data_IF_826008542272
#
_entry.id   IF_826008542272
#
_cell.length_a   1.000
_cell.length_b   1.000
_cell.length_c   1.000
_cell.angle_alpha   90.00
_cell.angle_beta   90.00
_cell.angle_gamma   90.00
#
_symmetry.space_group_name_H-M   'P 1'
#
loop_
_entity.id
_entity.type
_entity.pdbx_description
1 polymer ?
#
# COMPACT_ATOMS: atom_id res chain seq x y z
N UNK A 1 0.84 -7.32 14.79
CA UNK A 1 1.14 -6.46 13.62
C UNK A 1 2.62 -5.48 12.97
N UNK A 2 3.02 -6.73 13.35
CA UNK A 2 4.42 -5.77 13.34
C UNK A 2 4.97 -5.66 11.84
N UNK A 3 4.45 -6.50 11.30
CA UNK A 3 5.23 -7.24 9.79
C UNK A 3 6.66 -8.14 9.91
N UNK A 4 6.93 -8.68 8.61
CA UNK A 4 7.32 -10.31 9.20
C UNK A 4 8.91 -10.00 9.27
N UNK A 5 9.84 -8.82 8.77
CA UNK A 5 10.93 -8.42 9.30
C UNK A 5 11.00 -8.62 10.97
N UNK A 6 9.90 -7.84 11.36
CA UNK A 6 9.94 -7.26 12.95
C UNK A 6 9.92 -8.20 13.54
N UNK A 7 9.23 -9.46 13.25
CA UNK A 7 8.28 -10.86 13.79
C UNK A 7 9.37 -11.41 13.82
N UNK A 8 10.42 -12.16 12.54
CA UNK A 8 11.42 -12.81 12.58
C UNK A 8 12.67 -11.94 13.65
N UNK A 9 13.21 -10.70 13.59
CA UNK A 9 14.10 -10.30 14.60
C UNK A 9 13.52 -10.57 16.06
N UNK A 10 12.35 -10.42 16.20
CA UNK A 10 11.39 -10.46 17.61
C UNK A 10 11.70 -11.89 17.86
N UNK A 11 11.63 -13.07 16.82
CA UNK A 11 11.67 -14.37 17.43
C UNK A 11 13.13 -14.57 17.65
N UNK A 12 14.17 -14.39 16.83
CA UNK A 12 15.78 -14.44 17.10
C UNK A 12 15.87 -13.82 18.86
N UNK A 13 15.10 -13.00 19.03
CA UNK A 13 15.53 -12.42 20.65
C UNK A 13 14.72 -12.80 21.85
N UNK A 14 13.37 -13.05 21.62
CA UNK A 14 12.80 -13.05 22.56
C UNK A 14 12.07 -14.70 22.88
N UNK A 15 12.57 -15.50 24.11
CA UNK A 15 11.99 -16.54 25.13
C UNK A 15 10.65 -17.18 24.93
N UNK A 16 10.69 -18.37 24.87
CA UNK A 16 9.03 -18.67 25.65
C UNK A 16 8.20 -18.63 24.14
N UNK A 17 8.64 -18.17 22.95
CA UNK A 17 6.78 -18.37 22.31
C UNK A 17 6.88 -19.32 21.00
N UNK A 18 6.07 -20.28 21.15
CA UNK A 18 6.20 -21.10 20.12
C UNK A 18 6.04 -21.00 18.88
N UNK A 19 5.09 -20.03 18.51
CA UNK A 19 4.36 -19.53 17.41
C UNK A 19 4.14 -17.74 17.12
N UNK A 20 4.56 -17.13 16.13
CA UNK A 20 4.25 -15.71 16.00
C UNK A 20 3.29 -15.58 14.75
N UNK A 21 1.96 -15.04 14.76
CA UNK A 21 1.10 -15.40 13.76
C UNK A 21 1.11 -13.57 13.45
N UNK A 22 1.77 -13.30 12.46
CA UNK A 22 2.17 -12.02 11.75
C UNK A 22 0.70 -11.42 11.06
N UNK A 23 1.09 -10.62 10.79
CA UNK A 23 0.13 -9.69 9.69
C UNK A 23 0.81 -7.99 9.09
N UNK A 24 0.38 -7.13 9.04
CA UNK A 24 0.75 -5.88 8.75
C UNK A 24 1.00 -5.83 6.94
N UNK A 25 2.62 -6.75 6.95
CA UNK A 25 2.74 -6.52 5.37
C UNK A 25 2.32 -7.67 4.48
N UNK A 26 1.55 -7.89 4.73
CA UNK A 26 0.18 -8.71 3.94
C UNK A 26 1.06 -9.64 3.41
N UNK A 27 2.08 -10.58 3.93
CA UNK A 27 2.85 -11.79 3.35
C UNK A 27 1.71 -13.07 3.22
N UNK A 28 1.61 -13.58 1.65
CA UNK A 28 1.27 -15.32 2.07
C UNK A 28 2.42 -15.97 1.88
N UNK A 29 2.79 -16.68 2.97
CA UNK A 29 4.10 -17.52 3.04
C UNK A 29 3.23 -19.08 3.11
N UNK A 30 4.03 -19.14 2.09
CA UNK A 30 3.26 -21.28 1.88
C UNK A 30 4.59 -22.25 2.93
N UNK A 31 5.36 -21.58 3.25
CA UNK A 31 6.20 -22.17 4.54
C UNK A 31 6.35 -21.55 5.83
N UNK A 32 6.39 -21.43 6.78
CA UNK A 32 6.35 -20.48 7.97
C UNK A 32 8.19 -20.36 7.89
N UNK A 33 8.72 -19.26 8.67
CA UNK A 33 10.15 -19.17 9.29
C UNK A 33 10.08 -19.54 10.68
N UNK A 34 11.39 -21.30 10.53
CA UNK A 34 11.68 -21.40 11.44
C UNK A 34 13.01 -20.75 12.51
N UNK A 35 12.25 -19.68 13.44
CA UNK A 35 13.88 -18.75 13.90
C UNK A 35 14.40 -19.68 14.84
N UNK A 36 15.76 -19.96 15.13
CA UNK A 36 16.36 -19.99 16.59
C UNK A 36 16.73 -19.36 17.49
N UNK A 37 16.35 -19.46 18.40
CA UNK A 37 16.92 -18.04 19.71
C UNK A 37 17.52 -18.97 21.11
N UNK A 38 17.97 -18.63 22.10
CA UNK A 38 18.50 -19.03 23.17
C UNK A 38 17.42 -20.21 24.07
N UNK A 39 16.12 -20.21 23.96
CA UNK A 39 14.93 -20.69 24.41
C UNK A 39 15.31 -22.10 23.55
N UNK A 40 14.98 -22.09 22.33
CA UNK A 40 14.07 -23.32 21.28
C UNK A 40 14.17 -22.34 19.74
N UNK A 41 13.28 -23.12 19.39
CA UNK A 41 12.67 -22.33 18.23
C UNK A 41 10.91 -21.75 18.16
N UNK A 42 10.83 -20.39 17.19
CA UNK A 42 9.95 -20.10 16.95
C UNK A 42 9.29 -20.09 15.89
N UNK A 43 8.26 -20.60 15.36
CA UNK A 43 7.52 -20.63 14.26
C UNK A 43 7.23 -19.05 13.96
N UNK A 44 7.32 -18.48 12.66
CA UNK A 44 7.38 -17.16 12.01
C UNK A 44 6.12 -17.05 10.80
N UNK A 45 4.71 -17.08 10.88
CA UNK A 45 4.12 -16.95 9.77
C UNK A 45 2.76 -16.16 9.23
N UNK A 46 2.50 -16.12 8.42
CA UNK A 46 1.65 -14.93 8.14
C UNK A 46 0.41 -15.56 6.73
N UNK A 47 -0.24 -15.26 6.94
CA UNK A 47 -1.41 -16.15 5.83
C UNK A 47 -1.77 -14.88 5.07
N UNK A 48 -1.32 -14.11 5.03
CA UNK A 48 -1.82 -12.58 3.36
C UNK A 48 -2.75 -11.86 4.22
N UNK A 49 -3.70 -11.62 3.27
CA UNK A 49 -4.79 -9.90 3.53
C UNK A 49 -6.04 -10.47 2.40
N UNK A 50 -7.03 -9.98 3.21
CA UNK A 50 -8.42 -9.45 2.96
C UNK A 50 -8.87 -10.91 2.87
N UNK A 51 -9.01 -12.10 3.47
CA UNK A 51 -9.52 -13.37 3.33
C UNK A 51 -9.04 -14.24 2.39
N UNK A 52 -7.63 -14.13 1.33
CA UNK A 52 -7.72 -14.44 0.39
C UNK A 52 -6.70 -15.72 0.47
N UNK A 53 -6.16 -15.77 2.22
CA UNK A 53 -5.72 -17.39 2.16
C UNK A 53 -6.17 -17.69 3.46
N UNK A 54 -6.30 -18.86 4.64
CA UNK A 54 -6.39 -19.33 5.26
C UNK A 54 -4.84 -20.77 5.73
N UNK A 55 -4.39 -19.92 6.96
CA UNK A 55 -3.42 -20.48 7.58
C UNK A 55 -3.67 -21.17 8.77
N UNK A 56 -3.41 -22.89 8.64
CA UNK A 56 -3.89 -23.83 8.86
C UNK A 56 -2.96 -24.21 9.88
N UNK A 57 -2.44 -24.12 11.41
CA UNK A 57 -1.33 -24.47 11.99
C UNK A 57 -1.70 -25.14 13.24
N UNK A 58 -1.29 -27.27 12.82
CA UNK A 58 -1.19 -27.92 13.60
C UNK A 58 -0.31 -28.43 15.32
N UNK A 59 -0.63 -28.52 16.43
CA UNK A 59 0.20 -28.67 16.86
C UNK A 59 0.16 -29.94 17.31
N UNK A 60 1.71 -30.49 17.91
CA UNK A 60 1.68 -31.72 18.34
C UNK A 60 2.08 -31.44 20.07
N UNK A 61 1.12 -31.28 21.27
CA UNK A 61 1.77 -30.74 22.28
C UNK A 61 2.20 -32.26 23.28
N UNK A 62 3.14 -32.22 23.53
CA UNK A 62 4.07 -33.28 25.05
C UNK A 62 4.46 -32.24 25.82
N UNK A 63 3.95 -32.75 27.12
CA UNK A 63 4.61 -32.20 28.21
C UNK A 63 4.77 -30.73 28.78
N UNK A 64 3.52 -29.99 28.17
CA UNK A 64 3.41 -28.63 27.88
C UNK A 64 4.22 -27.83 27.18
N UNK A 65 4.90 -28.79 26.14
CA UNK A 65 5.71 -28.03 25.20
C UNK A 65 5.06 -28.71 23.52
N UNK A 66 5.40 -27.53 22.40
CA UNK A 66 4.87 -28.27 21.14
C UNK A 66 6.13 -28.94 20.65
N UNK A 67 5.88 -30.05 20.97
CA UNK A 67 7.15 -31.46 20.06
C UNK A 67 7.14 -31.40 18.86
N UNK A 68 5.88 -30.80 18.11
CA UNK A 68 5.69 -30.78 16.69
C UNK A 68 4.43 -29.79 15.81
N UNK A 69 4.48 -29.70 14.56
CA UNK A 69 3.65 -29.36 14.10
C UNK A 69 3.36 -28.91 12.86
N UNK A 70 2.54 -28.42 12.21
CA UNK A 70 2.16 -29.05 10.60
C UNK A 70 1.63 -27.64 10.30
N UNK A 71 2.12 -27.05 9.06
CA UNK A 71 1.86 -25.69 8.24
C UNK A 71 1.21 -25.57 6.94
N UNK A 72 -0.24 -25.25 6.84
CA UNK A 72 -0.32 -25.22 5.50
C UNK A 72 -1.27 -23.71 5.25
N UNK A 73 -1.27 -23.21 4.06
CA UNK A 73 -1.55 -21.82 3.99
C UNK A 73 -2.69 -22.17 2.41
N UNK A 74 -3.50 -22.88 2.85
CA UNK A 74 -4.52 -22.51 1.70
C UNK A 74 -5.27 -21.43 0.90
N UNK A 75 -5.34 -21.55 -0.46
CA UNK A 75 -6.15 -20.46 -0.82
C UNK A 75 -7.65 -20.18 -1.04
N UNK A 76 -8.16 -19.33 -1.05
CA UNK A 76 -9.81 -19.04 -0.64
C UNK A 76 -9.70 -18.53 -2.20
N UNK A 77 -10.71 -19.90 -3.33
CA UNK A 77 -11.54 -19.13 -3.83
C UNK A 77 -12.75 -19.18 -4.61
N UNK A 78 -13.24 -17.81 -3.96
CA UNK A 78 -14.88 -17.82 -3.95
C UNK A 78 -15.63 -18.58 -5.46
N UNK A 79 -14.66 -18.55 -6.30
CA UNK A 79 -15.36 -19.21 -7.31
C UNK A 79 -15.65 -20.90 -7.66
N UNK A 80 -14.86 -21.32 -6.69
CA UNK A 80 -15.16 -22.58 -6.14
C UNK A 80 -15.35 -22.91 -4.92
N UNK A 81 -15.42 -22.17 -3.65
CA UNK A 81 -16.05 -22.33 -2.68
C UNK A 81 -17.53 -21.61 -2.58
N UNK A 82 -18.83 -22.68 -2.23
CA UNK A 82 -19.46 -21.77 -1.84
C UNK A 82 -19.82 -21.07 -0.58
N UNK A 83 -20.39 -19.80 -0.58
CA UNK A 83 -20.16 -18.46 0.14
C UNK A 83 -21.36 -19.25 1.72
N UNK A 84 -20.94 -19.17 2.67
CA UNK A 84 -22.12 -19.31 3.81
C UNK A 84 -23.17 -18.58 3.52
N UNK A 85 -24.56 -19.27 3.86
CA UNK A 85 -25.47 -18.57 3.63
C UNK A 85 -25.96 -17.57 4.45
N UNK A 86 -25.90 -17.77 6.03
CA UNK A 86 -26.03 -16.86 6.55
C UNK A 86 -25.51 -15.53 6.61
N UNK A 87 -23.63 -15.70 6.57
CA UNK A 87 -23.01 -14.55 6.18
C UNK A 87 -23.42 -13.83 5.02
N UNK A 88 -23.56 -14.29 3.64
CA UNK A 88 -24.11 -13.69 2.85
C UNK A 88 -25.37 -13.17 2.82
N UNK A 89 -26.52 -13.24 3.60
CA UNK A 89 -27.34 -12.52 3.77
C UNK A 89 -27.29 -11.30 4.64
N UNK A 90 -26.72 -11.72 5.62
CA UNK A 90 -26.11 -10.47 6.37
C UNK A 90 -25.15 -9.51 5.53
N UNK A 91 -24.35 -9.99 4.74
CA UNK A 91 -23.62 -9.03 4.21
C UNK A 91 -24.93 -7.98 3.26
N UNK A 92 -25.45 -8.95 1.68
CA UNK A 92 -26.54 -8.12 1.19
C UNK A 92 -27.75 -7.64 2.03
N UNK A 93 -28.08 -7.88 3.60
CA UNK A 93 -28.79 -6.65 4.37
C UNK A 93 -27.73 -5.48 4.60
N UNK A 94 -26.73 -5.53 4.94
CA UNK A 94 -26.21 -4.26 5.63
C UNK A 94 -26.08 -3.82 3.76
N UNK A 95 -25.80 -3.82 2.76
CA UNK A 95 -25.02 -3.62 1.74
C UNK A 95 -26.58 -2.91 0.83
N UNK A 96 -27.55 -3.21 1.03
CA UNK A 96 -28.46 -2.80 0.24
C UNK A 96 -29.03 -1.36 0.67
N UNK A 97 -28.84 -0.68 1.53
CA UNK A 97 -28.80 0.85 1.31
C UNK A 97 -27.87 1.47 0.85
N UNK A 98 -26.99 0.78 0.17
CA UNK A 98 -25.99 1.62 -0.59
C UNK A 98 -25.37 0.82 -2.01
N UNK A 99 -26.34 0.31 -2.09
CA UNK A 99 -25.72 -0.22 -3.74
C UNK A 99 -25.94 -0.07 -4.72
N UNK A 100 -26.94 1.11 -4.98
CA UNK A 100 -27.25 1.74 -6.11
C UNK A 100 -26.17 3.11 -5.96
N UNK A 101 -25.88 3.05 -5.05
CA UNK A 101 -24.69 4.40 -5.11
C UNK A 101 -23.15 3.70 -5.32
N UNK A 102 -22.90 2.54 -4.36
CA UNK A 102 -21.84 2.26 -4.68
C UNK A 102 -21.16 1.55 -6.04
N UNK A 103 -22.33 0.57 -6.84
CA UNK A 103 -22.60 0.10 -7.49
C UNK A 103 -22.81 1.46 -9.42
N UNK A 104 -22.60 2.18 -8.84
CA UNK A 104 -22.68 3.95 -9.92
C UNK A 104 -21.08 3.44 -11.06
N UNK A 105 -20.88 3.22 -12.39
CA UNK A 105 -20.07 3.31 -13.00
C UNK A 105 -19.79 4.85 -12.85
N UNK A 106 -18.35 4.41 -12.80
CA UNK A 106 -17.62 6.37 -12.97
C UNK A 106 -17.16 6.72 -14.02
N UNK A 107 -16.70 4.99 -14.86
CA UNK A 107 -15.58 4.95 -16.00
C UNK A 107 -15.65 4.15 -16.10
N UNK A 108 -14.74 3.63 -17.31
CA UNK A 108 -14.24 1.92 -17.92
C UNK A 108 -12.74 2.23 -17.95
N UNK A 109 -12.20 0.96 -17.66
CA UNK A 109 -10.47 0.89 -18.02
C UNK A 109 -10.25 -0.04 -18.90
N UNK A 110 -9.27 0.66 -20.08
CA UNK A 110 -8.57 0.04 -20.92
C UNK A 110 -7.38 -0.89 -20.93
N UNK A 111 -7.20 -0.73 -20.14
CA UNK A 111 -5.84 -1.34 -18.92
C UNK A 111 -5.70 -2.00 -17.72
N UNK A 112 -4.73 -2.51 -17.41
CA UNK A 112 -5.30 -2.99 -15.83
C UNK A 112 -4.53 -2.39 -14.94
N UNK A 113 -5.30 -1.52 -13.95
CA UNK A 113 -5.70 -0.88 -12.74
C UNK A 113 -5.33 -1.71 -10.95
N UNK A 114 -3.86 -1.39 -10.97
CA UNK A 114 -3.72 -2.24 -9.80
C UNK A 114 -2.44 -1.33 -8.81
N UNK A 115 -2.36 -1.37 -7.42
CA UNK A 115 -1.31 -0.87 -6.61
C UNK A 115 -0.36 -1.65 -5.75
N UNK A 116 -0.31 -2.48 -6.51
CA UNK A 116 0.96 -3.25 -5.53
C UNK A 116 2.20 -2.85 -6.68
N UNK A 117 3.08 -3.54 -5.13
CA UNK A 117 4.81 -2.89 -5.40
C UNK A 117 5.06 -1.81 -4.26
N UNK A 118 6.42 -1.69 -4.27
CA UNK A 118 7.28 -0.64 -3.52
C UNK A 118 7.20 0.73 -3.89
N UNK A 119 6.83 1.40 -5.14
CA UNK A 119 6.44 2.42 -6.04
C UNK A 119 4.90 2.18 -6.78
N UNK A 120 4.76 3.25 -7.66
CA UNK A 120 3.51 3.57 -8.33
C UNK A 120 2.92 2.29 -8.90
N UNK A 121 1.96 1.77 -8.35
CA UNK A 121 1.24 1.27 -9.51
C UNK A 121 0.04 1.78 -10.30
N UNK A 122 -0.73 1.34 -11.24
CA UNK A 122 -1.10 2.21 -12.53
C UNK A 122 -3.06 2.80 -11.71
N UNK A 123 -3.42 1.85 -10.99
CA UNK A 123 -4.25 2.39 -9.85
C UNK A 123 -3.67 3.83 -8.75
N UNK A 124 -2.65 3.73 -8.61
CA UNK A 124 -2.11 4.90 -8.06
C UNK A 124 -1.75 6.35 -9.04
N UNK A 125 -1.55 5.55 -9.96
CA UNK A 125 -0.82 6.75 -10.81
C UNK A 125 -2.53 7.56 -11.87
N UNK A 126 -3.50 6.75 -11.30
CA UNK A 126 -4.78 7.15 -12.06
C UNK A 126 -5.46 8.02 -10.80
N UNK A 127 -4.59 8.24 -9.80
CA UNK A 127 -5.57 9.37 -7.98
C UNK A 127 -4.50 10.13 -8.52
N UNK A 128 -3.13 10.09 -9.08
CA UNK A 128 -2.36 11.38 -8.96
C UNK A 128 -2.80 11.85 -9.99
N UNK A 129 -2.72 11.70 -11.45
CA UNK A 129 -3.49 12.32 -12.26
C UNK A 129 -4.19 13.08 -11.88
N UNK A 130 -5.21 12.17 -11.68
CA UNK A 130 -6.69 13.18 -11.30
C UNK A 130 -6.76 14.50 -10.34
N UNK A 131 -5.66 13.94 -9.40
CA UNK A 131 -5.40 15.10 -8.10
C UNK A 131 -4.66 16.48 -8.84
N UNK A 132 -3.57 15.93 -9.65
CA UNK A 132 -2.94 17.26 -10.30
C UNK A 132 -3.88 17.16 -11.44
N UNK A 133 -4.33 17.32 -12.69
CA UNK A 133 -5.54 18.23 -13.01
C UNK A 133 -6.54 18.62 -12.40
N UNK A 134 -7.33 18.05 -11.47
CA UNK A 134 -8.57 18.81 -10.66
C UNK A 134 -8.08 20.25 -9.54
N UNK A 135 -6.61 19.76 -9.16
CA UNK A 135 -6.15 20.53 -8.22
C UNK A 135 -4.90 21.58 -8.90
N UNK A 136 -4.46 21.41 -9.99
CA UNK A 136 -4.21 22.30 -11.03
C UNK A 136 -2.44 22.23 -9.83
N UNK A 137 -2.07 21.46 -9.77
CA UNK A 137 -1.07 21.13 -9.41
C UNK A 137 -0.01 20.35 -9.82
N UNK A 138 1.60 20.49 -10.22
CA UNK A 138 2.59 19.79 -10.89
C UNK A 138 3.12 18.67 -10.18
N UNK A 139 2.96 18.59 -8.85
CA UNK A 139 3.14 17.22 -8.21
C UNK A 139 2.17 16.89 -7.52
N UNK A 140 1.96 15.44 -7.35
CA UNK A 140 1.18 14.84 -6.28
C UNK A 140 1.61 13.77 -5.52
N UNK A 141 1.25 13.66 -4.15
CA UNK A 141 1.97 12.42 -3.52
C UNK A 141 0.19 11.70 -2.75
N UNK A 142 0.43 10.58 -2.96
CA UNK A 142 -0.17 9.94 -2.56
C UNK A 142 0.42 8.48 -1.44
N UNK A 143 -0.81 8.15 -0.04
CA UNK A 143 0.21 7.47 0.34
C UNK A 143 0.56 5.61 -0.25
N UNK A 144 1.57 5.40 0.54
CA UNK A 144 2.00 3.83 -0.01
C UNK A 144 0.97 3.04 0.36
N UNK A 145 0.06 2.81 0.18
CA UNK A 145 -1.28 2.08 0.45
C UNK A 145 -0.82 0.54 -0.48
N UNK A 146 -1.35 -0.07 -0.11
CA UNK A 146 -0.87 -1.95 -0.59
C UNK A 146 -2.40 -2.54 -0.24
N UNK A 147 -3.57 -1.79 -0.23
CA UNK A 147 -4.98 -2.43 -0.23
C UNK A 147 -5.81 -2.06 -2.02
N UNK A 148 -6.85 -2.27 -2.59
CA UNK A 148 -7.74 -2.26 -3.18
C UNK A 148 -7.62 -3.49 -4.35
N UNK A 149 -8.57 -3.51 -4.81
CA UNK A 149 -9.02 -4.34 -6.09
C UNK A 149 -8.37 -4.38 -7.14
N UNK A 150 -7.21 -5.16 -7.80
CA UNK A 150 -7.25 -4.94 -9.30
C UNK A 150 -8.47 -4.76 -10.16
N UNK A 151 -7.99 -4.22 -11.22
CA UNK A 151 -9.19 -4.05 -12.41
C UNK A 151 -8.26 -4.55 -13.81
N UNK A 152 -9.16 -5.14 -14.57
CA UNK A 152 -8.20 -5.55 -15.69
C UNK A 152 -9.29 -5.06 -16.68
N UNK A 153 -8.45 -4.74 -18.34
CA UNK A 153 -8.93 -4.23 -19.32
C UNK A 153 -9.70 -4.11 -19.43
N UNK A 154 -11.04 -3.47 -20.02
CA UNK A 154 -12.03 -3.57 -20.22
C UNK A 154 -13.46 -3.77 -18.65
N UNK A 155 -12.74 -3.20 -17.76
CA UNK A 155 -13.57 -3.78 -16.76
C UNK A 155 -14.46 -2.16 -16.00
N UNK A 156 -15.53 -2.37 -15.56
CA UNK A 156 -16.16 -0.92 -15.23
C UNK A 156 -15.25 -0.27 -13.80
N UNK A 157 -14.92 0.63 -13.31
CA UNK A 157 -14.86 1.53 -12.25
C UNK A 157 -15.69 2.28 -11.75
N UNK A 158 -16.11 1.52 -10.42
CA UNK A 158 -17.37 1.90 -9.83
C UNK A 158 -16.87 2.78 -8.85
N UNK A 159 -18.31 3.15 -8.11
CA UNK A 159 -17.64 4.17 -6.78
C UNK A 159 -16.98 3.65 -5.57
N UNK A 160 -17.67 2.02 -5.32
CA UNK A 160 -16.99 0.89 -4.87
C UNK A 160 -15.48 0.35 -4.86
N UNK A 161 -14.91 0.56 -6.30
CA UNK A 161 -13.33 0.31 -6.33
C UNK A 161 -12.88 1.72 -6.14
N UNK A 162 -13.39 3.07 -6.20
CA UNK A 162 -12.17 3.77 -5.78
C UNK A 162 -12.64 4.24 -4.01
N UNK A 163 -13.56 3.89 -3.93
CA UNK A 163 -14.03 4.11 -2.37
C UNK A 163 -12.75 2.72 -1.53
N UNK A 164 -12.85 1.50 -1.97
CA UNK A 164 -11.98 0.46 -2.23
C UNK A 164 -10.67 0.99 -2.36
N UNK A 165 -10.16 2.24 -2.78
CA UNK A 165 -8.97 2.36 -3.47
C UNK A 165 -8.78 3.18 -2.13
N UNK A 166 -9.80 4.96 -1.96
CA UNK A 166 -9.13 5.89 -0.82
C UNK A 166 -10.15 5.69 0.26
N UNK A 167 -11.11 5.11 0.50
CA UNK A 167 -12.03 4.63 2.11
C UNK A 167 -11.16 4.61 3.17
N UNK A 168 -10.07 5.75 3.48
CA UNK A 168 -9.55 6.10 4.77
C UNK A 168 -10.00 6.70 5.91
N UNK A 169 -9.25 6.56 7.25
CA UNK A 169 -9.94 7.15 8.53
C UNK A 169 -9.32 8.90 8.17
N UNK A 170 -8.50 9.28 7.46
CA UNK A 170 -7.55 10.22 6.82
C UNK A 170 -7.92 10.40 5.19
N UNK A 171 -8.92 10.39 4.56
CA UNK A 171 -9.06 10.54 2.97
C UNK A 171 -9.08 11.77 2.68
N UNK A 172 -9.22 13.39 3.54
CA UNK A 172 -8.94 14.32 2.82
C UNK A 172 -7.73 14.51 1.84
N UNK A 173 -8.41 15.44 0.38
CA UNK A 173 -7.08 16.14 -0.54
C UNK A 173 -6.64 17.29 0.28
N UNK A 174 -5.46 17.76 -0.01
CA UNK A 174 -4.44 18.56 0.46
C UNK A 174 -3.79 19.16 -1.27
N UNK A 175 -4.11 20.30 -0.65
CA UNK A 175 -3.28 21.51 -1.62
C UNK A 175 -1.99 22.38 -0.82
N UNK A 176 -0.41 22.19 -0.69
CA UNK A 176 0.25 23.00 0.10
C UNK A 176 1.10 23.14 -0.94
N UNK A 177 2.18 24.42 -0.22
CA UNK A 177 3.59 24.60 -0.82
C UNK A 177 5.00 23.70 0.05
N UNK A 178 5.40 23.30 -0.66
CA UNK A 178 6.48 22.52 -0.18
C UNK A 178 8.00 23.36 -0.84
N UNK A 179 9.01 23.30 -0.22
CA UNK A 179 10.13 23.52 -0.97
C UNK A 179 10.57 22.57 -1.47
N UNK A 180 11.71 22.18 -2.73
CA UNK A 180 11.98 21.31 -3.02
C UNK A 180 13.12 20.26 -1.55
N UNK A 181 13.75 21.07 -0.38
CA UNK A 181 14.16 20.41 0.65
C UNK A 181 13.21 19.28 1.24
N UNK A 182 11.76 19.90 1.42
CA UNK A 182 10.98 19.66 1.88
C UNK A 182 9.98 18.36 1.26
N UNK A 183 10.20 18.37 -0.20
CA UNK A 183 9.80 17.39 -0.72
C UNK A 183 11.06 16.26 -0.83
N UNK A 184 12.32 16.67 -0.46
CA UNK A 184 13.21 15.33 -0.32
C UNK A 184 13.25 15.07 0.70
N UNK A 185 12.71 15.50 2.31
CA UNK A 185 12.67 15.05 3.45
C UNK A 185 11.31 14.14 3.52
N UNK A 186 10.45 14.40 2.92
CA UNK A 186 9.41 13.71 2.86
C UNK A 186 9.41 12.06 2.51
N UNK A 187 10.41 12.18 1.29
CA UNK A 187 10.46 11.57 0.50
C UNK A 187 11.98 10.42 1.03
N UNK A 188 12.56 10.98 1.65
CA UNK A 188 13.97 9.96 2.57
C UNK A 188 13.10 9.19 4.11
N UNK A 189 12.16 10.30 4.66
CA UNK A 189 11.94 9.49 5.61
C UNK A 189 11.07 8.31 5.37
N UNK A 190 10.01 8.77 4.12
CA UNK A 190 9.61 6.92 3.77
C UNK A 190 10.30 6.20 3.09
N UNK A 191 11.40 6.55 2.74
CA UNK A 191 12.32 5.56 2.38
C UNK A 191 13.17 5.37 3.41
N UNK A 192 13.45 5.63 4.87
CA UNK A 192 13.93 5.39 5.49
C UNK A 192 12.92 3.84 6.22
N UNK A 193 11.88 4.37 6.50
CA UNK A 193 10.95 3.51 7.16
C UNK A 193 10.45 2.17 6.04
N UNK A 194 11.39 2.05 5.01
CA UNK A 194 11.10 0.92 4.01
C UNK A 194 12.64 0.52 4.06
N UNK A 195 13.60 1.20 4.12
CA UNK A 195 14.60 0.58 3.40
C UNK A 195 15.79 0.35 4.97
N UNK A 196 15.10 1.04 6.16
CA UNK A 196 16.04 0.82 7.19
C UNK A 196 16.46 -0.55 7.59
N UNK A 197 18.04 -0.94 7.51
CA UNK A 197 18.47 -1.88 8.08
C UNK A 197 18.30 -2.49 9.35
N UNK A 198 17.83 -1.82 10.13
CA UNK A 198 17.26 -2.44 11.44
C UNK A 198 16.10 -2.43 11.40
N UNK A 199 15.15 -3.81 11.12
CA UNK A 199 13.76 -3.90 10.94
C UNK A 199 12.85 -3.29 12.14
N UNK A 200 13.22 -3.20 12.92
CA UNK A 200 12.62 -1.86 14.43
C UNK A 200 12.20 -1.00 14.10
N UNK A 201 13.19 -0.13 12.55
CA UNK A 201 12.79 1.19 12.47
C UNK A 201 12.55 1.10 11.21
N UNK A 202 11.60 0.23 10.92
CA UNK A 202 10.79 0.18 9.73
C UNK A 202 9.25 0.15 10.07
N UNK A 203 8.50 1.37 9.39
CA UNK A 203 7.25 1.40 10.10
C UNK A 203 5.96 0.34 9.26
N UNK A 204 6.60 0.05 8.07
CA UNK A 204 6.02 -1.01 7.10
C UNK A 204 5.38 0.33 5.77
N UNK A 205 4.26 -0.14 4.93
CA UNK A 205 4.08 0.48 4.13
C UNK A 205 4.88 0.18 3.00
N UNK A 206 4.65 1.21 1.60
CA UNK A 206 5.22 1.27 0.66
C UNK A 206 5.90 2.56 0.24
N UNK A 207 6.71 3.21 -0.26
CA UNK A 207 7.17 4.46 -0.16
C UNK A 207 5.83 5.29 -1.16
N UNK A 208 6.10 6.77 -0.18
CA UNK A 208 4.74 7.52 -1.06
C UNK A 208 4.79 7.42 -2.49
N UNK A 209 3.41 7.59 -3.37
CA UNK A 209 3.11 7.38 -4.36
C UNK A 209 3.22 8.89 -5.18
N UNK A 210 4.17 9.09 -5.82
CA UNK A 210 4.70 10.47 -6.65
C UNK A 210 3.82 10.57 -7.95
N UNK A 211 3.47 11.70 -8.30
CA UNK A 211 2.99 12.42 -9.54
C UNK A 211 3.65 13.61 -9.66
N UNK A 212 3.94 13.52 -11.50
CA UNK A 212 4.55 14.77 -11.98
C UNK A 212 6.31 14.92 -11.44
N UNK A 213 6.64 13.95 -10.52
CA UNK A 213 8.40 14.38 -10.00
C UNK A 213 8.86 13.06 -10.71
N UNK A 214 9.99 13.27 -11.38
CA UNK A 214 11.12 12.48 -11.57
C UNK A 214 11.78 12.30 -10.48
N UNK A 215 12.84 11.35 -10.02
CA UNK A 215 13.47 11.03 -9.27
C UNK A 215 14.68 10.24 -9.41
N UNK A 216 15.78 9.81 -8.34
CA UNK A 216 16.73 8.46 -8.26
C UNK A 216 16.59 7.92 -6.92
N UNK A 217 16.28 6.94 -6.77
CA UNK A 217 16.25 6.08 -5.19
C UNK A 217 17.26 5.19 -5.10
N UNK A 218 18.23 4.53 -4.55
CA UNK A 218 19.31 4.27 -3.67
C UNK A 218 18.54 3.51 -2.44
N UNK A 219 17.79 2.67 -2.31
CA UNK A 219 17.63 1.56 -1.67
C UNK A 219 18.50 1.13 -0.32
N UNK A 220 19.89 0.83 -0.74
CA UNK A 220 20.92 0.81 -0.01
C UNK A 220 21.83 1.58 0.55
N UNK A 221 21.78 3.24 -0.13
CA UNK A 221 22.15 4.62 0.86
C UNK A 221 21.71 4.42 2.18
N UNK A 222 22.43 5.00 3.15
CA UNK A 222 21.70 5.62 4.87
C UNK A 222 20.73 6.65 4.18
N UNK A 223 20.12 6.79 5.55
CA UNK A 223 18.94 8.05 5.51
C UNK A 223 19.37 9.21 5.21
N UNK A 224 18.87 9.76 4.92
CA UNK A 224 19.00 10.81 3.79
C UNK A 224 19.61 11.12 2.74
N UNK A 225 20.45 9.78 2.12
CA UNK A 225 20.91 9.82 0.92
C UNK A 225 20.40 9.07 0.04
N UNK A 226 19.28 8.69 0.22
CA UNK A 226 18.38 7.48 -0.85
C UNK A 226 17.93 8.34 -2.14
N UNK A 227 17.40 9.55 -2.03
CA UNK A 227 16.71 10.29 -2.69
C UNK A 227 17.46 11.32 -3.31
N UNK A 228 18.09 11.42 -5.18
CA UNK A 228 18.34 12.09 -5.76
C UNK A 228 17.72 12.67 -6.82
N UNK A 229 18.33 13.55 -7.53
CA UNK A 229 18.21 13.57 -8.98
C UNK A 229 16.98 14.05 -9.22
N UNK A 230 16.21 14.80 -8.04
CA UNK A 230 14.34 14.98 -8.29
C UNK A 230 14.26 16.00 -9.50
N UNK A 231 13.43 15.57 -10.35
CA UNK A 231 13.43 16.48 -11.53
C UNK A 231 11.84 17.11 -11.97
N UNK A 232 11.14 18.21 -11.78
CA UNK A 232 9.96 18.58 -12.76
C UNK A 232 9.88 19.09 -14.18
N UNK A 233 9.48 18.62 -14.75
CA UNK A 233 9.83 18.43 -16.30
C UNK A 233 10.96 18.70 -16.83
N UNK A 234 11.76 17.69 -16.28
CA UNK A 234 13.27 18.04 -16.72
C UNK A 234 14.25 18.71 -15.87
N UNK A 235 13.73 20.00 -15.47
CA UNK A 235 14.64 20.83 -14.37
C UNK A 235 14.92 19.96 -13.30
N UNK A 236 16.14 20.34 -12.51
CA UNK A 236 16.33 20.10 -11.30
C UNK A 236 15.39 20.81 -10.19
N UNK A 237 14.70 19.88 -9.15
CA UNK A 237 13.92 20.74 -8.16
C UNK A 237 15.19 21.40 -7.39
N UNK A 238 15.04 22.92 -6.93
CA UNK A 238 16.09 23.96 -5.85
C UNK A 238 15.44 23.57 -5.03
N UNK A 239 16.05 23.46 -3.78
CA UNK A 239 16.15 23.51 -2.56
C UNK A 239 14.87 24.51 -1.63
N UNK A 240 15.44 25.59 -1.95
CA UNK A 240 14.50 26.57 -1.15
C UNK A 240 13.10 27.13 -2.16
N UNK A 241 13.35 26.57 -3.48
CA UNK A 241 12.13 27.19 -4.14
C UNK A 241 10.81 26.14 -4.04
N UNK A 242 9.77 27.09 -3.91
CA UNK A 242 8.57 26.52 -3.44
C UNK A 242 7.95 25.92 -4.90
N UNK A 243 6.90 24.66 -4.10
CA UNK A 243 6.36 24.03 -5.20
C UNK A 243 4.95 23.84 -4.47
N UNK A 244 3.91 23.56 -5.59
CA UNK A 244 2.16 23.45 -5.17
C UNK A 244 2.79 22.06 -5.41
N UNK A 245 1.93 21.22 -4.83
CA UNK A 245 2.06 19.83 -4.45
C UNK A 245 0.34 20.05 -3.94
N UNK A 246 -0.30 18.69 -4.58
CA UNK A 246 -1.51 18.06 -4.11
C UNK A 246 -0.88 17.07 -3.60
N UNK A 247 -1.95 16.74 -2.50
CA UNK A 247 -1.55 15.05 -1.65
C UNK A 247 -3.63 14.54 -1.15
N UNK A 248 -3.33 13.43 -0.34
CA UNK A 248 -4.22 13.10 0.17
C UNK A 248 -4.06 12.14 1.52
N UNK A 249 -4.86 11.76 2.47
CA UNK A 249 -4.48 11.46 4.13
C UNK A 249 -3.18 12.41 4.95
N UNK A 250 -3.82 13.54 4.85
CA UNK A 250 -2.83 14.03 5.81
C UNK A 250 -2.79 13.39 7.46
N UNK A 251 -2.20 13.18 8.14
CA UNK A 251 -1.43 12.65 9.22
C UNK A 251 -1.61 14.21 10.06
N UNK A 252 -1.40 15.27 9.66
CA UNK A 252 -1.56 16.52 10.90
C UNK A 252 -2.87 17.31 10.80
N UNK A 253 -3.64 17.29 12.64
CA UNK A 253 -5.05 17.59 12.65
C UNK A 253 -5.57 19.03 12.05
N UNK A 254 -4.47 19.95 11.50
CA UNK A 254 -4.96 20.91 10.93
C UNK A 254 -5.54 20.60 9.56
N UNK A 255 -4.94 20.01 9.02
CA UNK A 255 -5.15 19.24 7.57
C UNK A 255 -7.01 18.69 7.58
N UNK A 256 -7.09 18.08 8.61
CA UNK A 256 -8.37 17.12 9.02
C UNK A 256 -9.15 17.75 8.83
N UNK A 257 -8.90 19.02 9.55
CA UNK A 257 -10.24 19.83 10.05
C UNK A 257 -10.12 21.33 9.10
N UNK A 258 -9.45 21.52 7.41
CA UNK A 258 -9.43 23.12 6.69
C UNK A 258 -10.83 22.68 6.38
N UNK A 259 -11.91 21.84 6.56
CA UNK A 259 -12.79 21.80 5.07
C UNK A 259 -12.59 21.20 3.71
N UNK A 260 -11.63 20.68 3.85
CA UNK A 260 -11.00 20.15 2.62
C UNK A 260 -11.78 18.99 2.24
N UNK A 261 -11.73 18.88 0.73
CA UNK A 261 -12.61 17.55 0.06
C UNK A 261 -12.73 16.29 0.71
N UNK A 262 -13.06 15.48 0.09
CA UNK A 262 -12.42 13.96 0.41
C UNK A 262 -11.65 13.69 -0.96
N UNK A 263 -10.92 12.69 -0.84
CA UNK A 263 -10.18 12.53 -2.03
C UNK A 263 -11.09 11.81 -3.52
N UNK A 264 -12.03 11.26 -2.89
CA UNK A 264 -13.02 10.63 -4.13
C UNK A 264 -13.80 11.91 -4.51
N UNK A 265 -14.04 13.17 -3.78
CA UNK A 265 -14.89 13.82 -4.27
C UNK A 265 -14.13 14.52 -5.24
N UNK A 266 -12.85 14.74 -4.86
CA UNK A 266 -11.96 15.34 -6.52
C UNK A 266 -11.93 13.91 -7.66
N UNK A 267 -11.59 12.90 -7.31
CA UNK A 267 -11.23 11.57 -8.15
C UNK A 267 -12.53 11.09 -9.41
N UNK A 268 -13.87 11.16 -8.73
CA UNK A 268 -14.88 10.99 -8.91
C UNK A 268 -15.43 11.39 -10.57
N UNK A 269 -15.29 12.86 -10.08
CA UNK A 269 -16.05 14.17 -11.59
C UNK A 269 -14.83 13.92 -12.75
N UNK A 270 -13.93 13.94 -12.18
CA UNK A 270 -12.41 13.66 -13.09
C UNK A 270 -13.04 12.28 -13.92
N UNK A 271 -12.87 11.29 -13.19
CA UNK A 271 -13.54 9.72 -13.99
C UNK A 271 -14.81 9.94 -14.80
N UNK A 272 -15.56 10.70 -14.30
CA UNK A 272 -16.84 10.93 -15.01
C UNK A 272 -16.67 11.68 -16.42
N UNK A 273 -15.62 12.32 -16.22
CA UNK A 273 -15.26 13.39 -17.57
C UNK A 273 -14.53 12.32 -18.39
N UNK A 274 -13.52 11.80 -18.19
CA UNK A 274 -12.53 10.72 -18.52
C UNK A 274 -13.24 10.15 -19.69
N UNK A 275 -14.61 9.00 -18.47
CA UNK A 275 -15.37 8.14 -19.18
C UNK A 275 -14.46 6.99 -19.67
N UNK A 276 -13.48 6.48 -20.34
CA UNK A 276 -12.58 5.62 -20.46
C UNK A 276 -10.83 6.04 -19.74
N UNK A 277 -10.50 5.35 -18.90
CA UNK A 277 -9.14 5.28 -18.59
C UNK A 277 -8.22 4.48 -19.30
N UNK A 278 -7.11 4.87 -20.17
CA UNK A 278 -6.01 4.58 -20.69
C UNK A 278 -4.62 4.64 -19.67
N UNK A 279 -4.55 4.11 -18.77
CA UNK A 279 -3.31 3.54 -18.10
C UNK A 279 -1.59 3.57 -19.02
N UNK A 280 -1.36 4.77 -18.58
CA UNK A 280 -0.05 4.91 -18.41
C UNK A 280 1.23 4.28 -18.06
N UNK A 281 2.14 4.66 -18.29
CA UNK A 281 3.30 4.12 -17.31
C UNK A 281 2.82 4.69 -16.32
N UNK A 282 3.35 4.02 -15.21
CA UNK A 282 3.78 4.37 -13.90
C UNK A 282 4.72 4.80 -13.42
N UNK A 283 4.67 6.56 -12.54
CA UNK A 283 5.72 6.58 -12.84
C UNK A 283 6.42 6.91 -11.38
N UNK A 284 7.52 5.57 -11.95
CA UNK A 284 8.56 4.88 -10.99
C UNK A 284 9.96 5.71 -11.00
N UNK A 285 10.34 5.94 -9.94
CA UNK A 285 11.73 6.60 -9.80
C UNK A 285 13.10 5.49 -10.24
N UNK A 286 14.04 6.18 -11.10
CA UNK A 286 14.92 5.28 -11.52
C UNK A 286 16.03 4.68 -10.00
N UNK A 287 16.21 3.06 -9.97
CA UNK A 287 16.32 2.36 -9.37
C UNK A 287 18.23 2.58 -9.91
N UNK A 288 19.00 3.04 -8.72
CA UNK A 288 21.07 3.18 -8.43
C UNK A 288 21.02 1.97 -7.39
N UNK A 289 22.69 1.29 -7.82
CA UNK A 289 23.19 0.31 -6.75
C UNK A 289 22.13 -0.63 -6.31
N UNK A 290 21.19 -1.00 -7.31
CA UNK A 290 20.49 -2.42 -7.40
C UNK A 290 20.81 -2.75 -7.86
N UNK A 291 20.40 -4.67 -8.09
CA UNK A 291 20.42 -4.98 -9.73
C UNK A 291 19.27 -5.27 -10.18
N UNK A 292 18.76 -5.23 -11.20
CA UNK A 292 17.25 -5.86 -11.50
C UNK A 292 16.21 -6.62 -10.93
N UNK A 293 15.80 -6.32 -10.21
CA UNK A 293 14.55 -7.09 -9.41
C UNK A 293 13.33 -6.69 -9.32
N UNK A 294 12.39 -7.32 -10.09
CA UNK A 294 11.10 -7.00 -10.79
C UNK A 294 10.30 -6.71 -8.89
N UNK A 295 11.10 -7.59 -7.91
CA UNK A 295 10.52 -7.63 -6.54
C UNK A 295 10.77 -6.22 -5.48
N UNK A 296 11.84 -5.07 -6.49
CA UNK A 296 11.82 -3.96 -5.93
C UNK A 296 11.52 -2.84 -6.77
N UNK A 297 10.63 -2.97 -7.66
CA UNK A 297 9.84 -2.37 -9.03
C UNK A 297 8.34 -1.86 -8.21
#
# INVERSE_FOLDING_TARGET
>A
HNGMDVDIKMAGRVRGIDAILGGHTHDGMPVPTIVSNAGGKTIVTNAGSNGKFLGVLDFDVKDGKVAAFKYRLLPVFANILPADAEMAALIRKIRAPYEAQLGEVLARTDGTLYRRGNFNGTGDQLLLDAMMAVQDAPIAFSPGFRWGTSLLAGQDITREWLMDMTATTYSYATVTEMTGATIKTVLEDVGDNLFNPDPYYQQGGDMVRVGGLQYQCDPTAGAGQRISDMRLNGQLLEADKKYKVAGWAPVAEEAKNAGNKQIWEIVEPWLKDQKVIKPGKANEPRLVNVLPNQGLA
#
